data_IF_918177583809
#
_entry.id   IF_918177583809
#
_cell.length_a   1.000
_cell.length_b   1.000
_cell.length_c   1.000
_cell.angle_alpha   90.00
_cell.angle_beta   90.00
_cell.angle_gamma   90.00
#
_symmetry.space_group_name_H-M   'P 1'
#
loop_
_entity.id
_entity.type
_entity.pdbx_description
1 polymer ?
#
# COMPACT_ATOMS: atom_id res chain seq x y z
N UNK A 1 17.70 22.33 -27.91
CA UNK A 1 17.12 21.02 -26.98
C UNK A 1 17.63 19.50 -27.85
N UNK A 2 17.21 18.97 -26.45
CA UNK A 2 17.18 17.48 -26.70
C UNK A 2 16.30 16.96 -27.46
N UNK A 3 16.90 15.62 -28.67
CA UNK A 3 15.89 15.21 -29.25
C UNK A 3 15.20 14.02 -29.19
N UNK A 4 14.05 13.92 -29.25
CA UNK A 4 12.74 13.13 -29.11
C UNK A 4 13.88 11.70 -28.47
N UNK A 5 14.36 11.48 -29.53
CA UNK A 5 15.25 9.93 -29.69
C UNK A 5 16.11 9.21 -28.05
N UNK A 6 16.91 10.72 -28.06
CA UNK A 6 17.88 10.94 -26.89
C UNK A 6 16.83 10.95 -25.60
N UNK A 7 15.54 11.74 -25.68
CA UNK A 7 14.97 11.77 -24.40
C UNK A 7 14.12 10.70 -23.67
N UNK A 8 13.87 9.98 -24.77
CA UNK A 8 12.66 8.63 -24.75
C UNK A 8 14.22 7.57 -24.38
N UNK A 9 14.88 7.61 -24.80
CA UNK A 9 16.05 6.58 -24.43
C UNK A 9 16.73 6.75 -22.76
N UNK A 10 16.61 7.90 -22.68
CA UNK A 10 17.11 8.81 -21.12
C UNK A 10 15.81 8.37 -20.08
N UNK A 11 14.80 8.37 -20.55
CA UNK A 11 13.33 7.65 -20.11
C UNK A 11 13.40 6.62 -19.63
N UNK A 12 13.42 5.41 -21.03
CA UNK A 12 13.46 4.27 -20.43
C UNK A 12 14.53 3.65 -19.97
N UNK A 13 15.99 4.77 -19.47
CA UNK A 13 17.14 3.94 -18.52
C UNK A 13 16.97 4.12 -17.34
N UNK A 14 15.75 5.13 -17.19
CA UNK A 14 16.26 5.82 -15.73
C UNK A 14 15.14 4.67 -14.93
N UNK A 15 15.70 5.11 -13.57
CA UNK A 15 15.17 3.77 -12.31
C UNK A 15 13.72 4.33 -12.15
N UNK A 16 12.80 3.52 -12.45
CA UNK A 16 11.24 4.10 -11.83
C UNK A 16 11.36 4.66 -10.20
N UNK A 17 10.72 5.38 -9.93
CA UNK A 17 10.76 6.29 -8.26
C UNK A 17 10.15 4.85 -7.55
N UNK A 18 10.74 5.05 -6.80
CA UNK A 18 10.56 3.56 -5.37
C UNK A 18 9.13 3.51 -5.24
N UNK A 19 8.38 4.81 -5.25
CA UNK A 19 6.73 4.62 -4.80
C UNK A 19 6.09 4.70 -5.85
N UNK A 20 6.75 4.64 -7.08
CA UNK A 20 5.56 4.56 -8.59
C UNK A 20 5.19 3.28 -7.99
N UNK A 21 3.76 3.55 -9.20
CA UNK A 21 2.82 2.11 -8.85
C UNK A 21 3.38 1.00 -10.08
N UNK A 22 3.62 -0.23 -9.38
CA UNK A 22 3.85 -1.54 -10.14
C UNK A 22 3.24 -2.42 -9.42
N UNK A 23 3.03 -3.39 -9.90
CA UNK A 23 2.46 -4.70 -9.26
C UNK A 23 3.44 -6.34 -9.69
N UNK A 24 3.45 -6.85 -8.48
CA UNK A 24 4.16 -7.96 -8.25
C UNK A 24 3.08 -9.46 -7.67
N UNK A 25 3.57 -10.32 -8.78
CA UNK A 25 2.83 -11.46 -8.39
C UNK A 25 3.78 -12.33 -6.76
N UNK A 26 3.31 -12.37 -5.81
CA UNK A 26 3.69 -13.15 -4.67
C UNK A 26 3.16 -14.74 -4.84
N UNK A 27 3.88 -15.27 -3.88
CA UNK A 27 3.38 -16.38 -3.35
C UNK A 27 2.01 -16.64 -3.04
N UNK A 28 1.38 -17.79 -2.66
CA UNK A 28 0.25 -17.73 -2.43
C UNK A 28 -1.21 -17.14 -3.15
N UNK A 29 -0.66 -17.13 -4.61
CA UNK A 29 -1.86 -16.46 -5.39
C UNK A 29 -2.04 -15.04 -5.30
N UNK A 30 -1.17 -14.66 -3.99
CA UNK A 30 -1.48 -12.91 -3.77
C UNK A 30 -0.76 -12.55 -4.92
N UNK A 31 -1.18 -11.05 -4.62
CA UNK A 31 -0.39 -9.75 -5.79
C UNK A 31 -0.13 -8.69 -5.33
N UNK A 32 1.03 -8.04 -5.11
CA UNK A 32 1.09 -6.94 -4.25
C UNK A 32 1.27 -5.74 -5.37
N UNK A 33 0.61 -4.39 -4.98
CA UNK A 33 0.30 -3.32 -5.75
C UNK A 33 0.74 -2.30 -4.88
N UNK A 34 2.07 -1.73 -5.29
CA UNK A 34 2.23 -0.50 -4.60
C UNK A 34 2.03 0.93 -5.16
N UNK A 35 0.95 1.64 -4.04
CA UNK A 35 0.25 3.36 -4.51
C UNK A 35 0.88 4.05 -3.78
N UNK A 36 2.58 3.88 -3.36
CA UNK A 36 2.84 4.78 -2.43
C UNK A 36 3.10 5.74 -2.75
N UNK A 37 3.35 5.98 -3.67
CA UNK A 37 3.59 7.22 -4.47
C UNK A 37 2.09 8.09 -4.08
N UNK A 38 0.19 7.94 -4.08
CA UNK A 38 0.03 8.24 -3.87
C UNK A 38 -0.46 8.68 -2.59
N UNK A 39 0.65 9.33 -2.17
CA UNK A 39 0.24 9.61 -0.55
C UNK A 39 -1.02 10.46 0.35
N UNK A 40 -1.87 11.24 -0.50
CA UNK A 40 -2.91 11.67 0.11
C UNK A 40 -4.24 10.93 0.05
N UNK A 41 -4.97 11.53 0.86
CA UNK A 41 -6.15 11.19 0.23
C UNK A 41 -6.92 10.87 -1.08
N UNK A 42 -6.80 11.92 -1.53
CA UNK A 42 -7.07 12.18 -3.36
C UNK A 42 -6.24 11.45 -4.31
N UNK A 43 -5.40 11.61 -4.37
CA UNK A 43 -4.03 10.76 -5.18
C UNK A 43 -4.22 9.23 -4.87
N UNK A 44 -4.50 8.60 -3.58
CA UNK A 44 -4.83 7.42 -3.24
C UNK A 44 -6.35 7.17 -4.13
N UNK A 45 -7.25 7.72 -3.90
CA UNK A 45 -8.63 7.51 -4.22
C UNK A 45 -8.36 7.42 -5.84
N UNK A 46 -7.74 8.16 -6.47
CA UNK A 46 -7.71 8.36 -7.55
C UNK A 46 -7.11 6.72 -8.32
N UNK A 47 -6.14 6.62 -7.57
CA UNK A 47 -5.20 5.67 -7.96
C UNK A 47 -6.20 4.06 -7.97
N UNK A 48 -6.99 4.03 -6.48
CA UNK A 48 -7.91 2.97 -6.26
C UNK A 48 -8.58 2.83 -7.34
N UNK A 49 -9.49 4.03 -7.54
CA UNK A 49 -10.02 3.95 -9.02
C UNK A 49 -10.17 3.66 -10.15
N UNK A 50 -8.55 3.54 -10.22
CA UNK A 50 -7.88 2.98 -11.22
C UNK A 50 -7.61 1.40 -11.62
N UNK A 51 -7.58 1.03 -10.60
CA UNK A 51 -6.81 -0.54 -10.29
C UNK A 51 -8.09 -1.41 -9.92
N UNK A 52 -9.45 -0.77 -9.49
CA UNK A 52 -10.48 -1.68 -8.73
C UNK A 52 -10.85 -2.66 -9.39
N UNK A 53 -11.09 -1.81 -10.80
CA UNK A 53 -11.51 -3.15 -12.23
C UNK A 53 -10.91 -4.49 -12.46
N UNK A 54 -9.76 -4.12 -11.98
CA UNK A 54 -8.98 -5.50 -12.58
C UNK A 54 -8.99 -6.01 -11.13
N UNK A 55 -9.42 -5.84 -10.63
CA UNK A 55 -9.35 -6.73 -8.68
C UNK A 55 -10.90 -7.71 -8.63
N UNK A 56 -11.86 -7.39 -9.65
CA UNK A 56 -13.10 -7.69 -9.28
C UNK A 56 -13.33 -9.23 -8.71
N UNK A 57 -12.31 -9.91 -8.98
CA UNK A 57 -12.04 -11.45 -8.51
C UNK A 57 -11.69 -12.34 -7.15
N UNK A 58 -10.85 -11.31 -7.05
CA UNK A 58 -9.77 -11.09 -5.53
C UNK A 58 -10.49 -10.48 -4.29
N UNK A 59 -10.02 -11.09 -3.14
CA UNK A 59 -10.07 -10.23 -2.01
C UNK A 59 -9.36 -9.08 -1.74
N UNK A 60 -9.64 -8.03 -1.10
CA UNK A 60 -8.55 -6.93 -1.35
C UNK A 60 -8.31 -7.02 0.35
N UNK A 61 -6.64 -6.44 0.22
CA UNK A 61 -6.13 -6.20 1.66
C UNK A 61 -5.77 -4.62 1.66
N UNK A 62 -5.66 -3.51 2.01
CA UNK A 62 -4.91 -2.49 1.95
C UNK A 62 -4.03 -2.58 3.07
N UNK A 63 -2.83 -2.00 2.89
CA UNK A 63 -1.62 -1.92 3.80
C UNK A 63 -1.10 -0.56 3.69
N UNK A 64 -1.46 -0.12 5.28
CA UNK A 64 -1.24 1.40 5.44
C UNK A 64 -0.06 1.47 5.73
N UNK A 65 1.18 1.95 5.33
CA UNK A 65 2.22 2.34 6.33
C UNK A 65 2.22 3.87 6.69
N UNK A 66 2.44 4.54 7.79
CA UNK A 66 2.16 5.17 8.39
C UNK A 66 3.63 6.16 8.61
N UNK A 67 3.39 7.23 9.55
CA UNK A 67 4.10 7.95 10.11
C UNK A 67 3.96 8.91 11.23
N UNK A 68 4.80 8.91 12.23
CA UNK A 68 4.11 9.62 13.75
C UNK A 68 3.73 11.34 13.66
N UNK A 69 5.08 11.98 12.31
CA UNK A 69 5.04 12.78 12.31
C UNK A 69 3.90 13.44 11.42
N UNK A 70 3.02 13.07 11.03
CA UNK A 70 2.17 12.89 10.04
C UNK A 70 0.70 12.51 9.94
N UNK A 71 -0.05 12.25 11.32
CA UNK A 71 -1.22 12.27 12.16
C UNK A 71 -2.10 12.34 11.47
N UNK A 72 -2.04 13.92 11.10
CA UNK A 72 -3.33 14.22 10.31
C UNK A 72 -3.46 13.65 9.00
N UNK A 73 -2.72 12.99 8.25
CA UNK A 73 -2.54 12.10 7.07
C UNK A 73 -2.85 10.79 7.62
N UNK A 74 -2.32 10.33 8.59
CA UNK A 74 -3.02 8.91 8.70
C UNK A 74 -4.13 9.05 8.89
N UNK A 75 -5.21 10.00 9.73
CA UNK A 75 -6.50 10.24 10.16
C UNK A 75 -6.89 9.78 8.39
N UNK A 76 -6.81 10.80 7.54
CA UNK A 76 -7.27 11.17 6.59
C UNK A 76 -7.71 9.62 5.63
N UNK A 77 -6.09 9.40 5.32
CA UNK A 77 -6.19 8.14 5.09
C UNK A 77 -7.23 6.78 5.68
N UNK A 78 -7.28 6.96 6.77
CA UNK A 78 -8.07 5.80 7.59
C UNK A 78 -9.34 5.89 7.20
N UNK A 79 -10.26 7.59 6.97
CA UNK A 79 -11.00 7.66 6.99
C UNK A 79 -11.42 7.51 5.63
N UNK A 80 -10.62 7.73 4.73
CA UNK A 80 -10.69 7.11 3.01
C UNK A 80 -11.08 5.63 2.83
N UNK A 81 -10.39 4.72 3.77
CA UNK A 81 -9.75 3.51 3.69
C UNK A 81 -11.53 3.08 4.21
N UNK A 82 -11.32 3.36 5.26
CA UNK A 82 -12.35 2.78 6.05
C UNK A 82 -14.30 3.06 5.76
N UNK A 83 -14.08 4.69 4.98
CA UNK A 83 -15.27 5.50 4.95
C UNK A 83 -15.73 5.08 3.85
N UNK A 84 -14.76 4.98 2.54
CA UNK A 84 -15.40 5.03 1.25
C UNK A 84 -14.98 3.98 0.50
N UNK A 85 -13.62 3.14 0.19
CA UNK A 85 -12.90 1.98 -0.35
C UNK A 85 -13.87 0.98 0.80
N UNK A 86 -13.78 0.76 1.50
CA UNK A 86 -14.35 -0.60 2.14
C UNK A 86 -13.77 -2.20 1.70
N UNK A 87 -12.08 -2.49 2.43
CA UNK A 87 -11.54 -3.25 1.82
C UNK A 87 -12.31 -4.38 2.45
N UNK A 88 -11.84 -5.71 1.73
CA UNK A 88 -11.78 -7.11 2.65
C UNK A 88 -11.08 -6.55 4.01
N UNK A 89 -9.74 -6.30 4.13
CA UNK A 89 -9.28 -6.39 4.92
C UNK A 89 -8.12 -4.91 4.93
N UNK A 90 -7.85 -4.05 6.22
CA UNK A 90 -6.71 -3.16 6.43
C UNK A 90 -5.57 -3.77 7.32
N UNK A 91 -4.69 -3.82 6.90
CA UNK A 91 -3.04 -3.92 7.65
C UNK A 91 -2.70 -2.50 7.55
N UNK A 92 -2.71 -2.06 9.19
CA UNK A 92 -2.24 -1.03 9.34
C UNK A 92 -0.77 -1.32 10.77
N UNK A 93 -0.13 -0.24 10.35
CA UNK A 93 1.24 0.22 10.85
C UNK A 93 0.83 1.47 11.41
N UNK A 94 0.46 1.55 12.74
CA UNK A 94 0.53 2.86 12.80
C UNK A 94 0.24 2.26 14.98
N UNK A 95 0.47 3.81 15.96
CA UNK A 95 0.51 4.13 16.94
C UNK A 95 -0.92 4.81 17.09
N UNK A 96 -1.99 4.58 18.39
CA UNK A 96 -3.22 5.06 18.94
C UNK A 96 -4.14 5.83 18.15
N UNK A 97 -4.27 4.88 16.80
CA UNK A 97 -5.48 4.24 16.12
C UNK A 97 -6.99 4.02 16.27
N UNK A 98 -7.01 3.33 17.79
CA UNK A 98 -8.07 2.15 17.79
C UNK A 98 -9.18 3.03 18.10
N UNK A 99 -9.07 4.19 18.98
CA UNK A 99 -10.20 4.79 19.12
C UNK A 99 -10.72 5.48 17.48
N UNK A 100 -10.16 5.16 16.84
CA UNK A 100 -10.42 6.12 15.52
C UNK A 100 -11.28 4.90 14.48
N UNK A 101 -10.17 3.67 14.34
CA UNK A 101 -10.61 2.68 13.68
C UNK A 101 -12.20 2.41 13.96
N UNK A 102 -12.24 2.35 15.79
CA UNK A 102 -13.69 1.77 16.34
C UNK A 102 -14.89 2.52 15.45
N UNK A 103 -14.41 3.87 15.74
CA UNK A 103 -15.95 4.67 14.74
C UNK A 103 -16.64 4.44 13.49
N UNK A 104 -15.65 3.21 12.63
CA UNK A 104 -16.40 3.15 11.71
C UNK A 104 -17.16 1.52 11.65
N UNK A 105 -18.29 1.23 11.33
CA UNK A 105 -19.28 0.72 11.30
C UNK A 105 -19.03 0.04 9.85
N UNK A 106 -17.04 -0.84 9.33
CA UNK A 106 -16.55 -0.99 8.48
C UNK A 106 -16.80 -2.54 8.66
N UNK A 107 -17.39 -3.78 7.36
CA UNK A 107 -16.80 -5.03 7.54
C UNK A 107 -15.40 -5.53 6.96
N UNK A 108 -14.65 -4.35 7.13
CA UNK A 108 -13.26 -4.76 6.96
C UNK A 108 -12.83 -5.15 8.06
N UNK A 109 -11.95 -6.12 7.85
CA UNK A 109 -11.18 -6.85 8.72
C UNK A 109 -10.08 -5.83 9.09
N UNK A 110 -9.93 -5.37 10.20
CA UNK A 110 -8.78 -4.21 10.69
C UNK A 110 -7.43 -5.31 11.94
N UNK A 111 -6.25 -5.09 10.99
CA UNK A 111 -5.03 -5.72 11.85
C UNK A 111 -4.10 -4.38 12.19
N UNK A 112 -4.12 -4.26 13.42
CA UNK A 112 -3.18 -3.17 13.62
C UNK A 112 -1.77 -3.54 14.27
N UNK A 113 -0.60 -3.32 13.61
CA UNK A 113 0.78 -3.30 14.03
C UNK A 113 1.27 -2.39 14.55
N UNK A 114 2.05 -2.57 15.30
CA UNK A 114 3.04 -1.15 16.22
C UNK A 114 3.79 -0.68 15.26
N UNK A 115 4.39 0.92 15.33
CA UNK A 115 4.75 1.55 14.29
C UNK A 115 6.28 1.27 14.48
N UNK A 116 7.03 0.38 15.55
CA UNK A 116 8.25 0.14 16.10
C UNK A 116 8.29 -1.51 14.87
N UNK A 117 6.66 -2.14 14.34
CA UNK A 117 6.74 -3.26 13.94
C UNK A 117 7.78 -3.34 12.97
N UNK A 118 9.15 -4.40 12.92
CA UNK A 118 9.79 -4.84 11.93
C UNK A 118 9.50 -4.97 10.76
N UNK A 119 9.85 -5.11 9.51
CA UNK A 119 9.41 -5.47 8.72
C UNK A 119 8.91 -6.93 7.97
N UNK A 120 9.51 -7.51 8.84
CA UNK A 120 9.79 -9.27 8.70
C UNK A 120 8.21 -9.38 9.36
N UNK A 121 7.63 -9.11 10.34
CA UNK A 121 6.28 -9.08 11.04
C UNK A 121 5.48 -8.59 10.04
N UNK A 122 5.53 -7.38 9.15
CA UNK A 122 4.58 -7.15 8.13
C UNK A 122 4.57 -8.25 6.59
N UNK A 123 5.74 -8.36 6.52
CA UNK A 123 6.16 -9.41 5.30
C UNK A 123 5.31 -11.04 6.00
N UNK A 124 5.19 -10.91 6.99
CA UNK A 124 4.53 -12.44 7.36
C UNK A 124 3.51 -12.37 7.50
N UNK A 125 2.73 -11.35 8.27
CA UNK A 125 1.28 -11.01 8.04
C UNK A 125 0.37 -10.81 6.51
N UNK A 126 1.36 -10.47 5.29
CA UNK A 126 0.91 -10.57 3.82
C UNK A 126 1.05 -11.84 3.51
N UNK A 127 2.19 -12.69 3.85
CA UNK A 127 2.32 -14.01 3.54
C UNK A 127 1.26 -14.80 4.09
N UNK A 128 1.17 -14.61 5.43
CA UNK A 128 -0.04 -15.54 6.08
C UNK A 128 -1.87 -15.70 5.28
N UNK A 129 -2.48 -14.83 4.69
CA UNK A 129 -2.96 -14.68 3.63
C UNK A 129 -2.62 -15.14 2.61
N UNK A 130 -4.10 -15.68 1.71
CA UNK A 130 -4.15 -16.05 0.39
C UNK A 130 -5.18 -15.72 -0.83
N UNK A 131 -4.95 -15.45 -1.90
CA UNK A 131 -5.54 -14.97 -3.05
C UNK A 131 -6.41 -14.19 -2.52
N UNK A 132 -5.48 -12.97 -1.91
CA UNK A 132 -5.53 -11.18 -1.74
C UNK A 132 -4.78 -10.62 -3.02
N UNK A 133 -5.44 -9.15 -3.32
CA UNK A 133 -4.46 -8.56 -3.70
C UNK A 133 -4.64 -7.19 -2.49
N UNK A 134 -3.05 -6.53 -2.56
CA UNK A 134 -2.50 -6.21 -1.59
C UNK A 134 -2.17 -4.52 -2.16
N UNK A 135 -2.57 -3.84 -1.49
CA UNK A 135 -2.80 -2.20 -2.04
C UNK A 135 -1.93 -1.57 -1.17
N UNK A 136 -0.50 -1.24 -1.53
CA UNK A 136 -0.06 -0.72 -0.42
C UNK A 136 -0.05 0.73 -0.41
N UNK A 137 -0.35 1.65 0.45
CA UNK A 137 -0.45 3.50 0.54
C UNK A 137 0.29 3.58 1.72
N UNK A 138 0.92 4.92 1.61
CA UNK A 138 1.16 5.94 2.80
C UNK A 138 2.95 5.97 2.66
N UNK A 139 2.99 6.00 3.57
CA UNK A 139 4.56 6.13 3.62
C UNK A 139 5.98 5.24 3.00
N UNK A 140 6.81 5.24 2.13
CA UNK A 140 7.55 4.69 1.29
C UNK A 140 8.59 4.97 2.03
N UNK A 141 9.43 5.79 2.19
CA UNK A 141 10.71 6.21 2.67
C UNK A 141 11.06 5.43 3.59
N UNK A 142 12.18 4.99 3.83
CA UNK A 142 13.03 4.58 5.34
C UNK A 142 12.60 3.28 5.25
N UNK A 143 11.62 3.63 6.13
CA UNK A 143 11.04 1.38 6.65
C UNK A 143 10.43 1.20 5.78
N UNK A 144 9.50 1.72 4.81
CA UNK A 144 8.95 1.46 3.60
C UNK A 144 9.79 0.62 2.96
N UNK A 145 10.92 1.74 1.97
CA UNK A 145 11.67 1.04 1.28
C UNK A 145 12.42 -0.73 1.40
N UNK A 146 13.04 -0.62 3.05
CA UNK A 146 13.28 -1.97 3.44
C UNK A 146 12.46 -3.33 3.81
N UNK A 147 11.23 -2.47 4.02
CA UNK A 147 9.89 -3.81 3.26
C UNK A 147 9.15 -4.34 2.37
N UNK A 148 9.55 -3.28 0.85
CA UNK A 148 9.75 -3.23 0.10
C UNK A 148 10.83 -4.41 -0.69
N UNK A 149 11.94 -4.08 0.16
CA UNK A 149 12.88 -5.07 -0.25
C UNK A 149 12.87 -6.42 0.26
N UNK A 150 12.49 -6.78 1.32
CA UNK A 150 12.13 -8.03 2.16
C UNK A 150 10.67 -8.65 1.12
N UNK A 151 9.69 -8.03 1.11
CA UNK A 151 8.58 -8.49 0.22
C UNK A 151 8.68 -8.84 -1.28
N UNK A 152 10.08 -8.59 -1.44
CA UNK A 152 10.35 -8.88 -3.35
C UNK A 152 11.04 -10.24 -3.49
N UNK A 153 11.33 -11.00 -1.95
CA UNK A 153 12.06 -12.13 -2.08
C UNK A 153 10.76 -13.17 -2.32
N UNK A 154 9.35 -12.85 -1.83
CA UNK A 154 8.47 -13.53 -2.58
C UNK A 154 7.96 -13.76 -3.61
N UNK A 155 8.40 -12.79 -4.59
CA UNK A 155 8.11 -12.31 -5.80
C UNK A 155 8.39 -13.92 -6.52
N UNK A 156 7.31 -14.38 -7.90
CA UNK A 156 7.17 -15.29 -8.06
C UNK A 156 7.08 -14.70 -10.30
#
# INVERSE_FOLDING_TARGET
GISTKIALNGMAKANPDPGALFIWNLQKKNEFISAFAANDPDSTLKTWDLIKGRLKNKKVCFFLNTRDDRRYRTIQLIDLVLGKINPDMLLIRADKVDNLINKYKSSTRVKLLPMDADQNIVVDEIMNIQNYSIVGIGNIVGWGDMFLKKLREYKV
#
